data_IF_677416283144
#
_entry.id   IF_677416283144
#
_cell.length_a   1.000
_cell.length_b   1.000
_cell.length_c   1.000
_cell.angle_alpha   90.00
_cell.angle_beta   90.00
_cell.angle_gamma   90.00
#
_symmetry.space_group_name_H-M   'P 1'
#
loop_
_entity.id
_entity.type
_entity.pdbx_description
1 polymer ?
#
# COMPACT_ATOMS: atom_id res chain seq x y z
N UNK A 1 -4.28 38.07 15.83
CA UNK A 1 -3.55 36.74 14.68
C UNK A 1 -4.40 37.27 13.57
N UNK A 2 -3.33 37.50 12.37
CA UNK A 2 -3.90 38.10 10.77
C UNK A 2 -4.58 37.13 10.67
N UNK A 3 -5.85 37.26 9.56
CA UNK A 3 -6.55 36.81 8.89
C UNK A 3 -5.87 35.42 8.09
N UNK A 4 -5.04 36.01 7.32
CA UNK A 4 -3.77 34.77 7.00
C UNK A 4 -3.34 33.47 7.62
N UNK A 5 -2.84 33.59 8.55
CA UNK A 5 -2.73 32.73 10.21
C UNK A 5 -3.93 31.82 10.32
N UNK A 6 -4.54 32.61 10.35
CA UNK A 6 -6.62 32.19 10.75
C UNK A 6 -6.78 30.45 9.51
N UNK A 7 -6.81 31.68 8.66
CA UNK A 7 -6.79 30.57 7.07
C UNK A 7 -5.91 29.22 6.99
N UNK A 8 -4.39 29.69 7.11
CA UNK A 8 -3.54 28.60 6.75
C UNK A 8 -3.68 27.38 8.00
N UNK A 9 -4.46 27.95 9.35
CA UNK A 9 -4.48 26.81 10.34
C UNK A 9 -6.12 26.20 9.96
N UNK A 10 -6.66 26.72 9.10
CA UNK A 10 -8.23 26.22 9.38
C UNK A 10 -7.94 25.29 7.81
N UNK A 11 -6.78 25.47 7.02
CA UNK A 11 -6.49 24.33 5.95
C UNK A 11 -5.97 23.29 6.81
N UNK A 12 -4.71 23.21 7.59
CA UNK A 12 -4.35 22.46 8.06
C UNK A 12 -5.34 21.34 8.97
N UNK A 13 -6.35 22.12 9.28
CA UNK A 13 -7.16 21.26 10.61
C UNK A 13 -7.98 20.38 9.46
N UNK A 14 -8.49 21.21 8.58
CA UNK A 14 -9.31 20.58 7.50
C UNK A 14 -8.57 19.30 6.78
N UNK A 15 -7.70 19.13 6.60
CA UNK A 15 -6.92 18.31 5.83
C UNK A 15 -6.70 16.89 6.73
N UNK A 16 -6.29 17.66 7.74
CA UNK A 16 -6.18 16.35 9.17
C UNK A 16 -7.02 15.52 9.30
N UNK A 17 -8.29 16.57 9.67
CA UNK A 17 -9.94 15.54 9.63
C UNK A 17 -10.28 14.77 8.81
N UNK A 18 -9.50 15.35 7.44
CA UNK A 18 -10.09 14.31 6.02
C UNK A 18 -9.81 13.14 6.18
N UNK A 19 -8.36 12.94 6.99
CA UNK A 19 -7.57 11.97 7.26
C UNK A 19 -7.72 10.92 8.36
N UNK A 20 -8.42 11.24 9.48
CA UNK A 20 -8.69 11.06 10.85
C UNK A 20 -9.73 9.95 10.53
N UNK A 21 -9.46 8.64 10.94
CA UNK A 21 -10.15 7.06 11.12
C UNK A 21 -10.49 6.32 10.09
N UNK A 22 -9.44 7.05 8.80
CA UNK A 22 -9.46 6.60 7.54
C UNK A 22 -8.40 5.51 7.10
N UNK A 23 -8.94 4.40 7.40
CA UNK A 23 -8.03 3.11 6.83
C UNK A 23 -7.92 2.98 5.53
N UNK A 24 -8.59 4.07 4.34
CA UNK A 24 -8.25 3.61 2.88
C UNK A 24 -6.96 4.19 2.58
N UNK A 25 -5.98 4.43 3.50
CA UNK A 25 -4.57 5.33 2.89
C UNK A 25 -5.24 5.95 1.87
N UNK A 26 -5.80 7.28 1.71
CA UNK A 26 -6.27 7.94 0.74
C UNK A 26 -4.57 9.00 -0.37
N UNK A 27 -4.64 8.85 -1.52
CA UNK A 27 -3.45 9.90 -2.16
C UNK A 27 -4.04 10.83 -1.91
N UNK A 28 -3.13 11.95 -2.60
CA UNK A 28 -3.30 13.63 -2.13
C UNK A 28 -4.42 14.12 -2.81
N UNK A 29 -5.35 13.38 -3.70
CA UNK A 29 -5.82 13.61 -4.89
C UNK A 29 -7.17 13.46 -4.49
N UNK A 30 -7.05 12.20 -3.58
CA UNK A 30 -8.51 11.59 -3.10
C UNK A 30 -8.76 12.72 -2.07
N UNK A 31 -7.52 12.62 -0.83
CA UNK A 31 -8.25 13.96 0.35
C UNK A 31 -8.53 15.28 -0.07
N UNK A 32 -7.36 15.62 -1.08
CA UNK A 32 -8.00 16.96 -2.19
C UNK A 32 -9.35 17.07 -2.07
N UNK A 33 -9.97 16.01 -2.99
CA UNK A 33 -11.76 16.09 -3.68
C UNK A 33 -12.58 16.21 -2.31
N UNK A 34 -12.14 15.10 -0.97
CA UNK A 34 -13.20 15.41 0.04
C UNK A 34 -13.06 16.44 0.78
N UNK A 35 -11.77 17.41 1.08
CA UNK A 35 -11.24 18.81 1.56
C UNK A 35 -11.91 19.64 0.71
N UNK A 36 -12.18 20.12 -0.53
CA UNK A 36 -12.74 20.40 -1.69
C UNK A 36 -14.64 20.61 -1.02
N UNK A 37 -14.95 19.69 -0.80
CA UNK A 37 -16.14 20.25 -0.16
C UNK A 37 -17.10 21.15 1.00
N UNK A 38 -15.96 20.78 1.75
CA UNK A 38 -15.77 22.15 3.11
C UNK A 38 -15.16 23.70 2.56
N UNK A 39 -13.67 23.29 1.78
CA UNK A 39 -12.98 24.30 1.50
C UNK A 39 -12.63 23.95 -0.18
N UNK A 40 -14.00 24.89 -0.63
CA UNK A 40 -14.28 24.92 -2.32
C UNK A 40 -13.15 25.86 -3.22
N UNK A 41 -12.27 26.62 -1.94
CA UNK A 41 -11.28 27.39 -2.67
C UNK A 41 -9.96 26.71 -3.09
N UNK A 42 -9.66 25.66 -1.88
CA UNK A 42 -8.39 25.44 -1.82
C UNK A 42 -7.36 24.61 -2.90
N UNK A 43 -6.54 24.89 -3.18
CA UNK A 43 -5.78 24.36 -4.00
C UNK A 43 -5.50 22.73 -4.00
N UNK A 44 -4.77 21.93 -4.83
CA UNK A 44 -4.34 20.73 -4.67
C UNK A 44 -2.66 20.86 -4.19
N UNK A 45 -1.97 22.14 -4.93
CA UNK A 45 -0.62 22.36 -4.19
C UNK A 45 -0.56 22.53 -2.85
N UNK A 46 -1.55 23.31 -2.42
CA UNK A 46 -2.12 23.91 -0.70
C UNK A 46 -2.56 22.15 0.23
N UNK A 47 -3.08 21.52 -0.40
CA UNK A 47 -3.28 20.13 -0.05
C UNK A 47 -1.94 19.13 0.27
N UNK A 48 -1.13 19.24 -0.50
CA UNK A 48 0.13 18.99 -0.69
C UNK A 48 1.37 19.22 0.49
N UNK A 49 0.88 20.67 0.62
CA UNK A 49 2.12 21.44 1.86
C UNK A 49 1.69 21.30 2.98
N UNK A 50 -0.03 20.98 3.12
CA UNK A 50 -0.26 20.45 4.67
C UNK A 50 -0.05 19.19 4.68
N UNK A 51 0.01 18.21 3.73
CA UNK A 51 0.18 17.06 4.21
C UNK A 51 1.49 16.44 4.61
N UNK A 52 2.61 17.14 3.46
CA UNK A 52 3.98 17.27 4.17
C UNK A 52 4.25 17.58 5.46
N UNK A 53 3.60 18.98 5.89
CA UNK A 53 3.78 19.44 7.19
C UNK A 53 3.05 18.17 8.16
N UNK A 54 1.93 17.75 8.07
CA UNK A 54 1.73 16.72 9.25
C UNK A 54 2.39 15.18 8.92
N UNK A 55 3.19 15.29 8.11
CA UNK A 55 4.23 14.08 8.16
C UNK A 55 5.46 14.52 8.49
N UNK A 56 5.68 15.78 8.95
CA UNK A 56 6.81 16.44 9.35
C UNK A 56 6.97 16.25 10.95
N UNK A 57 5.31 16.80 11.51
CA UNK A 57 5.46 17.11 12.67
C UNK A 57 4.44 15.52 12.86
N UNK A 58 5.05 14.67 12.26
CA UNK A 58 4.75 13.36 12.91
C UNK A 58 2.91 12.86 13.47
N UNK A 59 1.86 13.53 12.86
CA UNK A 59 0.46 13.46 13.21
C UNK A 59 0.01 12.70 12.26
N UNK A 60 0.86 12.10 10.95
CA UNK A 60 0.21 11.08 9.94
C UNK A 60 1.51 10.56 9.14
N UNK A 61 1.22 9.62 8.17
CA UNK A 61 2.62 8.73 8.57
C UNK A 61 2.43 8.65 6.20
N UNK A 62 3.37 9.19 5.75
CA UNK A 62 3.45 8.45 4.13
C UNK A 62 4.33 7.70 4.08
N UNK A 63 3.08 6.82 3.18
CA UNK A 63 3.24 5.39 2.66
C UNK A 63 4.02 5.28 0.93
N UNK A 64 5.18 5.29 0.65
CA UNK A 64 5.71 4.72 -0.54
C UNK A 64 6.15 3.37 -0.69
N UNK A 65 4.23 2.61 -1.13
CA UNK A 65 4.35 1.11 -1.08
C UNK A 65 4.39 0.42 -2.56
N UNK A 66 5.75 0.77 -3.14
CA UNK A 66 6.07 0.40 -4.35
C UNK A 66 5.16 1.04 -5.36
N UNK A 67 4.51 1.80 -5.08
CA UNK A 67 3.54 2.55 -6.32
C UNK A 67 3.97 3.96 -6.75
N UNK A 68 3.90 4.24 -7.87
CA UNK A 68 4.15 5.69 -8.44
C UNK A 68 3.32 7.16 -7.27
N UNK A 69 2.34 6.43 -6.60
CA UNK A 69 1.33 7.49 -6.00
C UNK A 69 1.82 7.50 -4.42
N UNK A 70 1.94 8.30 -3.65
CA UNK A 70 2.29 8.29 -2.19
C UNK A 70 0.91 8.16 -1.44
N UNK A 71 0.73 7.61 -0.28
CA UNK A 71 -0.47 7.25 0.43
C UNK A 71 0.00 7.65 1.93
N UNK A 72 -0.76 8.27 2.43
CA UNK A 72 -1.26 8.63 3.57
C UNK A 72 -2.12 8.19 4.83
N UNK A 73 -1.57 7.86 6.25
CA UNK A 73 -1.96 7.17 6.68
C UNK A 73 -1.96 7.70 8.12
N UNK A 74 -3.35 7.67 8.93
CA UNK A 74 -3.28 8.82 10.16
C UNK A 74 -2.76 7.81 11.41
N UNK A 75 -2.58 6.26 11.01
CA UNK A 75 -1.85 5.28 12.13
C UNK A 75 -0.46 5.94 12.55
N UNK A 76 -0.11 5.91 13.32
CA UNK A 76 1.63 6.09 13.45
C UNK A 76 1.86 4.58 14.07
N UNK A 77 1.41 4.48 14.84
CA UNK A 77 1.64 2.63 15.49
C UNK A 77 2.25 2.05 14.36
N UNK A 78 3.01 1.27 14.49
CA UNK A 78 3.40 0.31 13.22
C UNK A 78 2.97 -1.07 13.14
N UNK A 79 2.19 -0.87 11.44
CA UNK A 79 1.62 -1.81 11.54
C UNK A 79 1.62 -2.28 9.85
N UNK A 80 1.25 -3.42 9.32
CA UNK A 80 1.31 -3.94 8.09
C UNK A 80 0.31 -3.81 7.32
N UNK A 81 0.48 -4.17 5.94
CA UNK A 81 -0.26 -3.39 4.82
C UNK A 81 -0.43 -4.66 3.95
N UNK A 82 -1.78 -5.05 3.20
CA UNK A 82 -2.13 -5.17 2.12
C UNK A 82 -1.89 -4.20 1.00
N UNK A 83 -1.64 -4.85 -0.09
CA UNK A 83 -1.36 -3.77 -1.43
C UNK A 83 -2.02 -4.36 -2.61
N UNK A 84 -3.14 -4.17 -3.21
CA UNK A 84 -3.95 -5.04 -4.32
C UNK A 84 -3.19 -4.31 -5.55
N UNK A 85 -2.60 -5.30 -6.47
CA UNK A 85 -1.78 -5.15 -7.62
C UNK A 85 -2.91 -4.82 -8.62
N UNK A 86 -3.75 -4.63 -8.62
CA UNK A 86 -4.78 -4.13 -9.64
C UNK A 86 -5.16 -3.16 -9.44
N UNK A 87 -5.86 -3.02 -7.69
CA UNK A 87 -6.68 -1.78 -8.40
C UNK A 87 -5.93 -0.79 -7.37
N UNK A 88 -4.37 -1.04 -6.93
CA UNK A 88 -3.98 -0.13 -5.49
C UNK A 88 -4.34 -0.17 -4.16
N UNK A 89 -5.39 -0.46 -4.22
CA UNK A 89 -6.01 -0.61 -2.69
C UNK A 89 -5.19 -1.28 -1.81
N UNK A 90 -5.15 -0.05 -0.64
CA UNK A 90 -3.95 -0.76 0.12
C UNK A 90 -5.64 -0.69 1.57
N UNK A 91 -4.79 -2.07 2.62
CA UNK A 91 -5.23 -2.28 3.89
C UNK A 91 -4.58 -2.40 5.19
N UNK A 92 -4.99 -1.98 5.89
CA UNK A 92 -3.93 -2.52 7.33
C UNK A 92 -4.35 -4.08 7.55
N UNK A 93 -3.25 -4.59 7.86
CA UNK A 93 -3.09 -5.73 8.29
C UNK A 93 -2.86 -5.68 9.68
N UNK A 94 -4.06 -5.67 10.68
CA UNK A 94 -4.24 -6.67 11.82
C UNK A 94 -4.08 -7.81 11.82
N UNK A 95 -2.86 -8.66 12.43
CA UNK A 95 -2.52 -9.93 12.67
C UNK A 95 -2.62 -9.62 14.14
N UNK A 96 -3.52 -10.74 15.05
CA UNK A 96 -3.88 -10.49 16.00
C UNK A 96 -2.20 -10.77 17.23
N UNK A 97 -1.73 -11.74 16.19
CA UNK A 97 0.00 -12.45 17.10
C UNK A 97 1.41 -11.51 16.00
N UNK A 98 0.86 -10.74 15.35
CA UNK A 98 2.11 -9.42 14.46
C UNK A 98 2.82 -10.82 13.95
N UNK A 99 3.23 -10.36 12.93
CA UNK A 99 4.00 -11.36 11.94
C UNK A 99 5.85 -11.36 12.60
N UNK A 100 5.85 -12.58 13.23
CA UNK A 100 7.29 -12.48 13.57
C UNK A 100 8.30 -12.82 12.31
N UNK A 101 9.33 -11.62 11.94
CA UNK A 101 10.33 -11.52 11.22
C UNK A 101 11.35 -11.98 11.75
N UNK A 102 12.01 -12.74 11.52
CA UNK A 102 13.46 -13.46 12.04
C UNK A 102 14.60 -12.64 11.42
N UNK A 103 14.82 -11.73 12.76
CA UNK A 103 15.82 -11.14 12.25
C UNK A 103 17.38 -10.91 13.01
N UNK A 104 17.52 -11.61 13.47
CA UNK A 104 18.37 -13.34 13.71
C UNK A 104 19.73 -12.72 12.70
N UNK A 105 19.21 -13.32 11.19
CA UNK A 105 20.63 -13.46 10.63
C UNK A 105 21.05 -11.79 10.16
N UNK A 106 20.32 -10.65 10.25
CA UNK A 106 20.87 -9.28 9.91
C UNK A 106 21.17 -8.66 11.57
N UNK A 107 21.05 -9.53 12.49
CA UNK A 107 21.82 -9.07 13.42
C UNK A 107 23.54 -9.88 13.91
N UNK A 108 23.19 -11.29 12.97
CA UNK A 108 24.61 -11.81 13.31
C UNK A 108 25.72 -10.55 12.24
N UNK A 109 25.46 -10.56 11.13
CA UNK A 109 25.93 -9.57 10.28
C UNK A 109 26.43 -8.38 10.43
N UNK A 110 25.62 -8.05 12.12
CA UNK A 110 26.12 -6.55 12.84
C UNK A 110 25.14 -5.34 12.49
N UNK A 111 24.20 -5.56 11.85
CA UNK A 111 22.82 -4.46 11.65
C UNK A 111 22.45 -4.44 12.88
N UNK A 112 22.26 -3.20 13.00
CA UNK A 112 21.18 -2.70 14.29
C UNK A 112 19.75 -2.27 13.83
N UNK A 113 19.03 -3.08 13.62
CA UNK A 113 17.80 -3.22 12.89
C UNK A 113 16.79 -2.19 13.89
N UNK A 114 16.34 -1.13 13.40
CA UNK A 114 15.84 -0.15 13.86
C UNK A 114 14.00 -0.65 14.05
N UNK A 115 13.46 -0.61 13.13
CA UNK A 115 11.91 -0.96 12.87
C UNK A 115 12.24 -1.88 11.35
N UNK A 116 10.81 -2.24 11.54
CA UNK A 116 10.56 -2.62 10.26
C UNK A 116 9.47 -3.10 9.39
N UNK A 117 8.57 -3.02 8.54
CA UNK A 117 7.36 -3.06 8.32
C UNK A 117 7.19 -4.25 7.23
N UNK A 118 5.83 -4.97 7.06
CA UNK A 118 5.48 -5.94 6.46
C UNK A 118 4.65 -5.25 5.18
N UNK A 119 4.76 -5.72 3.84
CA UNK A 119 3.75 -5.68 2.92
C UNK A 119 3.58 -6.10 1.79
N UNK A 120 2.08 -6.98 1.81
CA UNK A 120 1.97 -8.29 1.18
C UNK A 120 1.15 -7.75 0.28
N UNK A 121 1.95 -8.17 -0.98
CA UNK A 121 1.03 -7.89 -2.74
C UNK A 121 0.44 -8.47 -2.79
N UNK A 122 -0.99 -8.74 -3.72
CA UNK A 122 -1.88 -9.29 -3.95
C UNK A 122 -2.86 -9.21 -4.78
N UNK A 123 -4.21 -9.57 -4.69
CA UNK A 123 -5.46 -8.95 -5.24
C UNK A 123 -6.24 -9.03 -4.14
N UNK A 124 -7.24 -7.91 -4.30
CA UNK A 124 -7.86 -8.11 -3.02
C UNK A 124 -9.09 -9.41 -3.40
N UNK A 125 -10.20 -9.26 -2.59
CA UNK A 125 -11.22 -9.75 -2.89
C UNK A 125 -12.19 -9.28 -3.99
N UNK A 126 -11.88 -8.66 -4.51
CA UNK A 126 -12.91 -8.02 -5.38
C UNK A 126 -12.22 -8.43 -6.80
N UNK A 127 -11.10 -8.12 -7.08
CA UNK A 127 -10.33 -8.18 -8.18
C UNK A 127 -10.02 -9.46 -8.19
N UNK A 128 -9.65 -10.56 -7.19
CA UNK A 128 -9.35 -11.89 -7.73
C UNK A 128 -10.27 -12.63 -7.96
N UNK A 129 -11.86 -12.03 -7.86
CA UNK A 129 -13.67 -12.49 -8.28
C UNK A 129 -13.09 -12.20 -9.49
N UNK A 130 -12.84 -11.21 -10.24
CA UNK A 130 -12.91 -10.73 -11.20
C UNK A 130 -12.15 -11.51 -12.47
N UNK A 131 -10.82 -11.91 -11.99
CA UNK A 131 -9.91 -12.68 -12.65
C UNK A 131 -10.40 -14.08 -12.61
N UNK A 132 -11.14 -14.98 -12.00
CA UNK A 132 -11.61 -16.22 -11.62
C UNK A 132 -12.52 -16.59 -12.79
N UNK A 133 -13.64 -15.21 -12.58
CA UNK A 133 -14.27 -15.66 -13.87
C UNK A 133 -14.21 -15.44 -14.86
N UNK A 134 -13.18 -14.49 -14.75
CA UNK A 134 -11.88 -14.71 -17.01
C UNK A 134 -11.35 -15.80 -17.24
N UNK A 135 -10.93 -16.66 -16.17
CA UNK A 135 -10.46 -18.31 -16.36
C UNK A 135 -11.67 -19.04 -16.28
N UNK A 136 -12.77 -18.63 -15.92
CA UNK A 136 -13.63 -20.32 -15.97
C UNK A 136 -14.05 -20.19 -17.63
N UNK A 137 -14.42 -18.68 -18.01
CA UNK A 137 -15.05 -18.70 -19.36
C UNK A 137 -14.01 -18.60 -20.38
N UNK A 138 -12.99 -19.03 -20.09
CA UNK A 138 -11.77 -19.19 -20.99
C UNK A 138 -11.72 -21.12 -21.30
N UNK A 139 -11.98 -21.35 -20.39
CA UNK A 139 -11.68 -22.94 -19.86
C UNK A 139 -12.73 -23.84 -20.78
N UNK A 140 -14.21 -23.14 -20.81
CA UNK A 140 -15.25 -23.61 -21.55
C UNK A 140 -15.35 -23.42 -22.66
N UNK A 141 -14.29 -22.74 -23.73
CA UNK A 141 -14.08 -22.88 -25.27
C UNK A 141 -12.95 -23.58 -25.71
N UNK A 142 -12.08 -24.00 -25.22
CA UNK A 142 -10.93 -24.50 -25.67
C UNK A 142 -10.68 -26.36 -25.11
N UNK A 143 -11.33 -27.15 -26.15
CA UNK A 143 -11.52 -28.84 -26.55
C UNK A 143 -9.45 -28.52 -26.86
N UNK A 144 -9.35 -29.76 -26.81
CA UNK A 144 -8.05 -30.50 -26.86
C UNK A 144 -6.75 -30.39 -26.04
N UNK A 145 -6.13 -30.77 -25.34
CA UNK A 145 -4.66 -30.79 -24.82
C UNK A 145 -3.56 -31.79 -25.83
N UNK A 146 -2.76 -30.83 -26.65
CA UNK A 146 -1.76 -31.96 -26.58
C UNK A 146 -1.03 -32.58 -25.15
N UNK A 147 -0.79 -34.09 -25.37
CA UNK A 147 -0.29 -34.40 -23.97
C UNK A 147 1.24 -34.31 -24.27
N UNK A 148 1.56 -33.37 -23.49
CA UNK A 148 3.32 -33.16 -23.82
C UNK A 148 4.27 -33.85 -22.58
N UNK A 149 4.91 -34.44 -22.88
CA UNK A 149 5.92 -35.48 -21.87
C UNK A 149 6.55 -34.86 -21.10
N UNK A 150 6.85 -35.93 -19.68
CA UNK A 150 7.52 -35.45 -18.62
C UNK A 150 9.23 -35.46 -18.70
N UNK A 151 9.50 -35.01 -19.79
CA UNK A 151 11.18 -35.41 -19.73
C UNK A 151 11.87 -34.28 -20.07
N UNK A 152 11.30 -33.07 -20.16
CA UNK A 152 12.22 -31.42 -20.38
C UNK A 152 12.31 -30.37 -18.69
N UNK A 153 11.69 -31.00 -18.04
CA UNK A 153 11.80 -30.32 -16.91
C UNK A 153 12.59 -30.67 -15.78
N UNK A 154 13.72 -32.31 -15.93
CA UNK A 154 14.72 -32.57 -15.26
C UNK A 154 16.02 -31.85 -15.63
N UNK A 155 16.34 -31.49 -16.74
CA UNK A 155 17.48 -30.95 -17.59
C UNK A 155 17.70 -29.41 -17.42
N UNK A 156 16.46 -28.48 -16.56
CA UNK A 156 17.00 -27.11 -15.91
C UNK A 156 17.45 -26.84 -14.93
N UNK A 157 17.29 -28.01 -13.96
CA UNK A 157 17.73 -28.31 -12.29
C UNK A 157 18.77 -28.18 -12.72
N UNK A 158 19.76 -29.21 -13.58
CA UNK A 158 21.32 -28.95 -13.24
C UNK A 158 22.25 -28.06 -13.78
N UNK A 159 21.49 -27.19 -14.35
CA UNK A 159 22.14 -25.84 -15.06
C UNK A 159 22.54 -24.44 -14.26
N UNK A 160 21.91 -24.29 -12.94
CA UNK A 160 21.26 -23.74 -12.31
C UNK A 160 21.57 -23.94 -10.35
N UNK A 161 23.08 -24.83 -10.39
CA UNK A 161 23.89 -25.20 -9.19
C UNK A 161 23.36 -25.08 -7.40
N UNK A 162 21.59 -25.66 -7.87
CA UNK A 162 21.23 -25.37 -6.19
C UNK A 162 21.42 -26.97 -5.81
N UNK A 163 22.51 -27.53 -5.70
CA UNK A 163 22.76 -28.88 -4.52
C UNK A 163 22.00 -28.67 -3.22
N UNK A 164 21.36 -29.31 -3.03
CA UNK A 164 20.83 -29.40 -1.55
C UNK A 164 22.09 -29.52 -0.24
#
# INVERSE_FOLDING_TARGET
MSGIQKRATQQLATVYKALQGDHSHPSADEIYQRVRQTLPRISLGTVYRNLQRLVEERKIRMLLLGERVARYDPVLAAHDHFICRQCGRVEDLLLEQGHQVNLQPFIERGFTVLTHSLAIHGLCQQCGQVQGRKSRTKRAQGSSMPKAGTAELRERRKSMGYEA
#
